data_IF_602245605143
#
_entry.id   IF_602245605143
#
_cell.length_a   1.000
_cell.length_b   1.000
_cell.length_c   1.000
_cell.angle_alpha   90.00
_cell.angle_beta   90.00
_cell.angle_gamma   90.00
#
_symmetry.space_group_name_H-M   'P 1'
#
loop_
_entity.id
_entity.type
_entity.pdbx_description
1 polymer ?
#
# COMPACT_ATOMS: atom_id res chain seq x y z
N UNK A 1 50.05 6.08 51.90
CA UNK A 1 47.80 6.44 51.35
C UNK A 1 48.08 5.55 50.20
N UNK A 2 48.32 3.87 49.92
CA UNK A 2 48.45 3.21 48.45
C UNK A 2 46.97 3.18 47.66
N UNK A 3 46.60 3.56 46.87
CA UNK A 3 45.51 3.84 46.46
C UNK A 3 45.32 2.26 45.44
N UNK A 4 43.93 1.51 45.63
CA UNK A 4 43.70 0.53 45.17
C UNK A 4 43.06 0.78 43.81
N UNK A 5 43.83 0.63 42.44
CA UNK A 5 42.68 0.52 41.06
C UNK A 5 41.86 -0.60 40.73
N UNK A 6 40.85 -0.10 41.04
CA UNK A 6 39.64 -0.91 40.53
C UNK A 6 39.76 -1.47 39.13
N UNK A 7 40.44 -2.50 38.86
CA UNK A 7 40.19 -3.36 37.24
C UNK A 7 38.91 -3.44 36.72
N UNK A 8 38.34 -2.45 35.91
CA UNK A 8 36.91 -3.14 35.75
C UNK A 8 37.20 -4.41 34.72
N UNK A 9 36.78 -5.56 34.97
CA UNK A 9 36.19 -6.28 34.05
C UNK A 9 35.91 -6.30 32.94
N UNK A 10 36.15 -6.26 31.75
CA UNK A 10 35.47 -5.85 30.29
C UNK A 10 34.60 -7.38 30.23
N UNK A 11 33.62 -7.57 30.27
CA UNK A 11 33.13 -8.93 30.14
C UNK A 11 32.50 -8.62 28.47
N UNK A 12 32.86 -9.68 27.55
CA UNK A 12 33.06 -10.22 25.94
C UNK A 12 31.62 -9.83 25.93
N UNK A 13 31.36 -9.07 25.04
CA UNK A 13 29.96 -9.05 24.63
C UNK A 13 30.04 -10.17 23.87
N UNK A 14 28.61 -10.48 23.91
CA UNK A 14 27.85 -11.94 22.96
C UNK A 14 27.63 -11.53 21.60
N UNK A 15 28.48 -11.83 20.45
CA UNK A 15 27.76 -11.87 19.38
C UNK A 15 26.68 -11.89 19.09
N UNK A 16 25.46 -10.43 19.21
CA UNK A 16 24.30 -10.90 18.46
C UNK A 16 24.72 -10.70 17.21
N UNK A 17 24.24 -12.25 16.68
CA UNK A 17 23.38 -12.68 15.16
C UNK A 17 22.35 -11.79 15.14
N UNK A 18 21.85 -10.88 14.74
CA UNK A 18 20.67 -9.95 14.32
C UNK A 18 20.61 -10.76 13.10
N UNK A 19 19.65 -11.57 13.29
CA UNK A 19 18.83 -12.21 12.34
C UNK A 19 18.24 -11.19 11.11
N UNK A 20 18.13 -10.88 9.54
CA UNK A 20 18.03 -10.01 9.10
C UNK A 20 16.54 -9.83 8.73
N UNK A 21 15.48 -9.55 9.43
CA UNK A 21 14.64 -9.47 9.83
C UNK A 21 13.35 -8.41 8.60
N UNK A 22 14.20 -8.03 8.12
CA UNK A 22 13.62 -7.12 6.83
C UNK A 22 13.35 -7.38 5.29
N UNK A 23 13.74 -8.98 5.74
CA UNK A 23 13.54 -9.35 3.67
C UNK A 23 11.77 -9.83 3.68
N UNK A 24 11.10 -10.37 4.85
CA UNK A 24 10.14 -10.68 4.40
C UNK A 24 9.19 -8.71 4.96
N UNK A 25 9.70 -7.96 5.45
CA UNK A 25 9.02 -6.60 4.91
C UNK A 25 8.84 -5.92 3.86
N UNK A 26 10.23 -6.09 3.27
CA UNK A 26 10.49 -5.29 1.16
C UNK A 26 10.07 -6.11 0.77
N UNK A 27 9.36 -7.75 1.01
CA UNK A 27 8.64 -8.31 0.18
C UNK A 27 7.15 -7.86 0.07
N UNK A 28 6.87 -7.78 1.49
CA UNK A 28 4.78 -7.44 1.39
C UNK A 28 4.90 -6.13 1.02
N UNK A 29 6.27 -5.27 1.05
CA UNK A 29 5.90 -3.53 0.50
C UNK A 29 6.04 -3.85 -1.14
N UNK A 30 6.67 -4.75 -1.79
CA UNK A 30 6.66 -4.51 -2.75
C UNK A 30 5.19 -4.98 -3.37
N UNK A 31 4.57 -5.54 -2.85
CA UNK A 31 3.53 -6.84 -3.39
C UNK A 31 2.34 -5.59 -3.26
N UNK A 32 2.25 -4.66 -2.05
CA UNK A 32 1.35 -3.55 -1.63
C UNK A 32 1.71 -2.42 -2.59
N UNK A 33 2.80 -2.11 -3.19
CA UNK A 33 3.24 -1.03 -4.00
C UNK A 33 2.60 -1.74 -5.43
N UNK A 34 3.26 -2.96 -6.16
CA UNK A 34 2.73 -3.83 -7.15
C UNK A 34 1.09 -3.60 -7.27
N UNK A 35 0.55 -3.79 -6.07
CA UNK A 35 -1.39 -3.76 -6.19
C UNK A 35 -1.77 -1.85 -6.23
N UNK A 36 -0.66 -1.25 -5.59
CA UNK A 36 -1.27 0.39 -5.29
C UNK A 36 -1.05 0.70 -7.50
N UNK A 37 0.09 -0.03 -7.91
CA UNK A 37 0.02 0.41 -9.61
C UNK A 37 -0.58 -0.43 -10.20
N UNK A 38 -0.87 -1.44 -9.95
CA UNK A 38 -2.38 -2.21 -10.50
C UNK A 38 -3.60 -1.23 -10.76
N UNK A 39 -3.62 -0.98 -9.28
CA UNK A 39 -4.71 -0.30 -9.15
C UNK A 39 -5.06 1.29 -9.97
N UNK A 40 -3.88 2.65 -10.01
CA UNK A 40 -3.58 3.25 -10.69
C UNK A 40 -3.90 2.83 -12.43
N UNK A 41 -3.62 1.90 -12.74
CA UNK A 41 -3.13 1.12 -14.23
C UNK A 41 -4.62 1.21 -14.32
N UNK A 42 -5.63 -0.09 -13.60
CA UNK A 42 -7.22 0.31 -13.65
C UNK A 42 -7.34 1.54 -13.93
N UNK A 43 -7.50 2.72 -12.70
CA UNK A 43 -7.88 4.05 -12.96
C UNK A 43 -7.33 5.07 -14.16
N UNK A 44 -6.13 4.49 -14.94
CA UNK A 44 -5.78 5.27 -16.46
C UNK A 44 -6.47 4.53 -17.34
N UNK A 45 -6.30 3.17 -17.42
CA UNK A 45 -7.69 2.45 -18.42
C UNK A 45 -8.91 3.21 -18.42
N UNK A 46 -9.50 3.41 -17.51
CA UNK A 46 -10.88 3.90 -17.79
C UNK A 46 -10.95 5.14 -17.98
N UNK A 47 -9.82 5.89 -17.45
CA UNK A 47 -9.63 7.44 -18.65
C UNK A 47 -9.11 7.32 -20.04
N UNK A 48 -9.11 6.03 -20.46
CA UNK A 48 -8.99 5.90 -21.98
C UNK A 48 -7.54 5.36 -22.62
N UNK A 49 -7.20 5.03 -21.91
CA UNK A 49 -5.31 4.99 -21.63
C UNK A 49 -5.87 2.89 -22.05
N UNK A 50 -6.24 2.51 -22.58
CA UNK A 50 -6.55 1.24 -23.07
C UNK A 50 -5.07 0.24 -24.28
N UNK A 51 -4.00 1.10 -24.52
CA UNK A 51 -2.90 -0.06 -25.12
C UNK A 51 -1.91 -0.42 -23.57
N UNK A 52 -1.86 -1.23 -23.34
CA UNK A 52 -0.90 -1.71 -22.97
C UNK A 52 0.83 -1.67 -22.36
N UNK A 53 0.91 -1.27 -23.71
CA UNK A 53 2.37 -0.65 -23.85
C UNK A 53 2.73 0.58 -23.46
N UNK A 54 1.34 1.69 -23.48
CA UNK A 54 1.89 2.67 -22.91
C UNK A 54 0.76 3.11 -21.69
N UNK A 55 0.14 1.88 -21.14
CA UNK A 55 -0.61 2.16 -19.76
C UNK A 55 0.02 1.38 -18.69
N UNK A 56 1.12 0.49 -19.16
CA UNK A 56 1.52 -0.35 -17.73
C UNK A 56 3.23 0.67 -17.38
N UNK A 57 3.51 1.15 -18.07
CA UNK A 57 4.97 2.24 -18.08
C UNK A 57 3.98 3.55 -17.16
N UNK A 58 2.81 4.07 -17.88
CA UNK A 58 2.80 5.35 -17.51
C UNK A 58 2.08 4.77 -15.50
N UNK A 59 1.55 4.07 -15.64
CA UNK A 59 1.26 3.82 -14.27
C UNK A 59 2.25 3.27 -13.33
N UNK A 60 3.29 2.75 -13.35
CA UNK A 60 4.65 2.34 -13.19
C UNK A 60 5.00 3.63 -12.71
N UNK A 61 5.25 4.48 -13.58
CA UNK A 61 6.05 6.17 -13.60
C UNK A 61 5.11 7.07 -12.18
N UNK A 62 3.37 7.10 -12.69
CA UNK A 62 2.81 7.93 -11.70
C UNK A 62 2.79 7.18 -10.78
N UNK A 63 2.55 6.37 -10.35
CA UNK A 63 2.57 5.64 -8.80
C UNK A 63 4.08 5.99 -8.10
N UNK A 64 5.38 5.72 -8.72
CA UNK A 64 6.43 6.27 -7.91
C UNK A 64 6.51 7.46 -8.28
N UNK A 65 6.11 8.62 -8.58
CA UNK A 65 6.25 9.92 -9.09
C UNK A 65 5.04 10.10 -7.18
N UNK A 66 4.14 9.77 -7.20
CA UNK A 66 3.10 9.79 -6.06
C UNK A 66 4.23 9.48 -4.77
N UNK A 67 4.58 8.17 -5.01
CA UNK A 67 5.38 7.54 -3.83
C UNK A 67 6.74 8.48 -3.38
N UNK A 68 7.28 9.24 -4.10
CA UNK A 68 8.64 10.03 -4.01
C UNK A 68 7.97 11.42 -3.35
N UNK A 69 6.53 11.58 -4.37
CA UNK A 69 6.66 13.53 -3.75
C UNK A 69 5.64 12.94 -1.80
N UNK A 70 5.07 11.79 -1.84
CA UNK A 70 4.82 11.73 -0.70
C UNK A 70 5.83 11.35 0.73
N UNK A 71 6.86 11.13 -0.10
CA UNK A 71 8.17 10.66 1.50
C UNK A 71 8.41 11.48 2.50
N UNK A 72 8.08 13.26 2.37
CA UNK A 72 8.40 13.99 3.05
C UNK A 72 6.95 14.38 3.25
N UNK A 73 6.23 14.13 3.43
CA UNK A 73 4.23 14.28 4.08
C UNK A 73 4.40 13.08 5.58
N UNK A 74 5.17 11.47 4.75
CA UNK A 74 4.98 10.46 5.60
C UNK A 74 6.48 10.65 6.89
N UNK A 75 7.52 11.43 6.28
CA UNK A 75 8.52 11.92 7.45
C UNK A 75 8.39 13.47 8.07
N UNK A 76 6.76 14.05 8.24
CA UNK A 76 6.21 14.89 9.21
C UNK A 76 6.74 16.24 8.34
N UNK A 77 7.06 16.34 7.06
CA UNK A 77 7.19 17.43 6.41
C UNK A 77 6.38 18.09 6.04
N UNK A 78 5.24 18.48 6.56
CA UNK A 78 4.26 19.00 5.60
C UNK A 78 4.43 20.37 4.63
N UNK A 79 4.39 20.09 3.61
CA UNK A 79 4.22 20.82 2.47
C UNK A 79 3.01 20.48 1.27
N UNK A 80 2.56 21.70 0.90
CA UNK A 80 1.15 21.47 0.04
C UNK A 80 1.27 20.76 -1.11
N UNK A 81 2.76 20.63 -1.71
CA UNK A 81 2.34 19.90 -3.03
C UNK A 81 2.36 18.33 -2.62
N UNK A 82 2.95 17.77 -1.16
CA UNK A 82 3.10 16.39 -0.98
C UNK A 82 1.87 16.07 -0.11
N UNK A 83 0.98 17.34 0.29
CA UNK A 83 -0.53 16.99 0.56
C UNK A 83 -1.67 16.57 -0.46
N UNK A 84 -0.79 17.41 -1.38
CA UNK A 84 -1.63 17.10 -2.76
C UNK A 84 -1.24 16.00 -3.61
N UNK A 85 0.06 15.91 -3.36
CA UNK A 85 0.01 14.39 -4.25
C UNK A 85 -0.22 13.05 -3.37
N UNK A 86 -0.52 12.88 -2.55
CA UNK A 86 -1.02 12.08 -1.40
C UNK A 86 -2.42 11.61 -1.61
N UNK A 87 -3.54 12.84 -1.63
CA UNK A 87 -4.73 13.18 -1.72
C UNK A 87 -5.15 12.35 -3.76
N UNK A 88 -4.09 12.70 -4.28
CA UNK A 88 -3.90 12.58 -5.89
C UNK A 88 -3.81 10.87 -5.46
N UNK A 89 -3.20 10.48 -4.77
CA UNK A 89 -2.54 8.91 -5.02
C UNK A 89 -3.76 8.04 -4.38
N UNK A 90 -4.34 9.11 -3.29
CA UNK A 90 -5.49 7.96 -2.26
C UNK A 90 -6.58 7.81 -3.15
N UNK A 91 -6.73 8.97 -4.19
CA UNK A 91 -8.02 9.08 -5.10
C UNK A 91 -7.72 8.31 -6.52
N UNK A 92 -6.93 8.22 -6.79
CA UNK A 92 -5.97 7.31 -7.85
C UNK A 92 -6.69 5.89 -7.43
N UNK A 93 -6.06 5.50 -6.65
CA UNK A 93 -6.24 4.02 -6.09
C UNK A 93 -7.75 4.01 -5.64
N UNK A 94 -8.11 4.85 -5.19
CA UNK A 94 -9.42 4.55 -4.67
C UNK A 94 -10.75 4.68 -5.99
N UNK A 95 -9.95 5.31 -6.85
CA UNK A 95 -10.73 4.95 -8.17
C UNK A 95 -10.86 3.20 -8.95
N UNK A 96 -9.62 2.73 -8.67
CA UNK A 96 -9.21 1.57 -9.39
C UNK A 96 -10.28 0.35 -8.37
N UNK A 97 -9.92 0.91 -6.77
CA UNK A 97 -10.42 -0.09 -5.88
C UNK A 97 -11.84 -0.14 -6.71
N UNK A 98 -12.76 0.78 -6.13
CA UNK A 98 -14.07 1.26 -6.84
C UNK A 98 -14.82 0.14 -8.00
N UNK A 99 -13.65 0.23 -9.25
CA UNK A 99 -13.84 -0.37 -10.17
C UNK A 99 -13.84 -2.17 -9.84
N UNK A 100 -13.35 -2.55 -9.34
CA UNK A 100 -12.96 -3.79 -8.57
C UNK A 100 -14.38 -4.29 -7.88
N UNK A 101 -14.57 -3.19 -6.21
CA UNK A 101 -15.99 -3.42 -5.40
C UNK A 101 -17.21 -3.26 -6.21
N UNK A 102 -16.87 -2.66 -7.62
CA UNK A 102 -18.30 -2.15 -7.83
C UNK A 102 -18.63 -3.38 -8.76
N UNK A 103 -17.92 -4.37 -9.09
CA UNK A 103 -17.92 -5.54 -10.31
C UNK A 103 -17.66 -6.90 -9.47
N UNK A 104 -17.69 -6.82 -7.84
CA UNK A 104 -17.56 -8.11 -6.77
C UNK A 104 -18.64 -9.10 -6.94
N UNK A 105 -19.70 -8.71 -7.55
CA UNK A 105 -21.03 -9.46 -7.59
C UNK A 105 -20.86 -10.34 -8.91
N UNK A 106 -19.92 -9.63 -9.88
CA UNK A 106 -19.70 -10.26 -10.87
C UNK A 106 -18.82 -11.60 -10.77
N UNK A 107 -18.32 -11.95 -9.81
CA UNK A 107 -17.18 -12.59 -9.85
C UNK A 107 -17.29 -14.01 -9.43
N UNK A 108 -16.82 -14.93 -9.87
CA UNK A 108 -16.91 -16.52 -10.32
C UNK A 108 -17.44 -17.27 -8.16
N UNK A 109 -16.29 -16.47 -7.94
CA UNK A 109 -15.73 -16.71 -6.30
C UNK A 109 -17.12 -16.06 -5.28
N UNK A 110 -17.18 -15.36 -5.30
CA UNK A 110 -18.60 -14.49 -4.75
C UNK A 110 -19.93 -15.40 -5.07
N UNK A 111 -19.92 -15.55 -6.50
CA UNK A 111 -21.15 -16.05 -6.74
C UNK A 111 -21.35 -17.34 -6.30
N UNK A 112 -20.28 -18.12 -6.13
CA UNK A 112 -20.46 -19.43 -5.78
C UNK A 112 -20.00 -19.29 -3.87
N UNK A 113 -19.93 -18.09 -3.11
CA UNK A 113 -19.95 -18.41 -2.04
C UNK A 113 -21.54 -17.70 -1.52
N UNK A 114 -22.14 -17.21 -2.95
CA UNK A 114 -23.09 -16.65 -2.40
C UNK A 114 -24.12 -17.83 -2.46
N UNK A 115 -24.02 -18.92 -3.78
CA UNK A 115 -24.50 -20.16 -3.36
C UNK A 115 -24.45 -21.14 -2.44
N UNK A 116 -23.38 -20.86 -1.84
CA UNK A 116 -22.79 -21.54 -0.48
C UNK A 116 -23.80 -21.19 1.03
N UNK A 117 -23.36 -19.69 0.74
CA UNK A 117 -23.79 -19.17 1.67
C UNK A 117 -25.33 -18.57 2.40
N UNK A 118 -26.24 -18.20 0.79
CA UNK A 118 -27.12 -17.27 1.02
C UNK A 118 -28.60 -17.78 0.18
N UNK A 119 -29.20 -17.83 0.50
CA UNK A 119 -30.62 -17.84 -0.04
C UNK A 119 -31.35 -16.81 -0.45
N UNK A 120 -30.55 -15.57 -0.49
CA UNK A 120 -30.70 -14.41 -0.66
C UNK A 120 -29.29 -13.48 -1.20
N UNK A 121 -29.44 -13.12 -2.36
CA UNK A 121 -28.74 -12.02 -2.97
C UNK A 121 -28.90 -10.64 -1.85
N UNK A 122 -27.63 -10.80 -1.11
CA UNK A 122 -27.78 -9.45 -0.60
C UNK A 122 -26.84 -8.30 -1.50
N UNK A 123 -27.49 -7.61 -2.21
CA UNK A 123 -26.96 -6.29 -2.87
C UNK A 123 -26.37 -5.47 -1.65
N UNK A 124 -24.56 -5.45 -1.98
CA UNK A 124 -24.31 -4.52 -0.88
C UNK A 124 -24.51 -3.33 -1.34
N UNK A 125 -24.29 -1.90 -0.62
CA UNK A 125 -25.11 -1.03 -0.69
C UNK A 125 -23.90 0.06 -1.42
N UNK A 126 -24.19 0.77 -1.93
CA UNK A 126 -23.36 1.88 -3.02
C UNK A 126 -21.94 2.66 -2.27
N UNK A 127 -23.11 2.99 -0.76
CA UNK A 127 -22.15 3.56 0.20
C UNK A 127 -21.03 2.80 0.84
N UNK A 128 -21.89 1.81 1.30
CA UNK A 128 -20.25 0.94 1.86
C UNK A 128 -19.22 0.65 0.81
N UNK A 129 -19.39 0.33 -0.52
CA UNK A 129 -18.46 -0.07 -1.77
C UNK A 129 -17.87 1.43 -1.46
N UNK A 130 -18.32 2.42 -1.42
CA UNK A 130 -17.48 3.89 -1.18
C UNK A 130 -16.58 3.99 -0.02
N UNK A 131 -17.32 3.84 0.98
CA UNK A 131 -16.08 3.30 1.93
C UNK A 131 -14.97 2.84 2.03
N UNK A 132 -15.49 1.54 1.61
CA UNK A 132 -14.40 0.61 1.54
C UNK A 132 -13.09 0.62 0.51
N UNK A 133 -13.38 1.29 -1.07
CA UNK A 133 -12.29 1.69 -1.80
C UNK A 133 -12.00 2.92 -1.26
N UNK A 134 -12.46 3.95 -0.42
CA UNK A 134 -11.67 5.58 -0.14
C UNK A 134 -10.70 4.20 0.83
N UNK A 135 -10.95 3.72 2.01
CA UNK A 135 -10.31 3.09 3.22
C UNK A 135 -9.14 2.51 2.64
N UNK A 136 -9.35 1.62 1.41
CA UNK A 136 -7.96 -0.03 0.65
C UNK A 136 -7.46 1.13 -0.13
N UNK A 137 -7.89 1.81 -0.65
CA UNK A 137 -7.07 3.53 -1.68
C UNK A 137 -5.99 4.36 -0.50
N UNK A 138 -6.33 4.66 0.93
CA UNK A 138 -5.91 5.02 1.47
C UNK A 138 -4.92 3.94 2.04
N UNK A 139 -5.05 3.06 2.33
CA UNK A 139 -4.41 2.06 2.88
C UNK A 139 -2.97 1.73 2.04
N UNK A 140 -3.52 1.57 0.46
CA UNK A 140 -2.63 1.36 -0.65
C UNK A 140 -1.39 2.86 -0.65
N UNK A 141 -2.07 3.89 -0.61
CA UNK A 141 -1.22 4.99 -0.30
C UNK A 141 0.23 4.78 0.61
N UNK A 142 -0.49 4.42 1.92
CA UNK A 142 0.69 4.45 3.04
C UNK A 142 0.96 2.92 3.10
N UNK A 143 0.62 2.06 2.77
CA UNK A 143 1.69 0.97 2.99
C UNK A 143 2.86 0.98 2.46
N UNK A 144 3.61 1.50 1.70
CA UNK A 144 4.91 1.11 1.06
C UNK A 144 5.68 2.04 1.91
N UNK A 145 5.46 2.71 2.32
CA UNK A 145 6.02 4.03 3.01
C UNK A 145 6.29 3.35 4.53
N UNK A 146 5.35 2.85 4.96
CA UNK A 146 5.04 2.37 5.90
C UNK A 146 5.81 0.37 6.34
N UNK A 147 6.15 0.14 5.09
CA UNK A 147 6.42 -1.34 5.47
C UNK A 147 7.93 -1.01 4.63
N UNK A 148 8.57 -0.20 3.72
CA UNK A 148 9.93 0.00 3.41
C UNK A 148 10.92 0.19 4.50
N UNK A 149 10.58 0.51 6.04
CA UNK A 149 11.54 0.85 7.24
C UNK A 149 11.57 -0.72 7.46
#
# INVERSE_FOLDING_TARGET
MIGAVRKKQQQPAAPSVSAPRSLPRKLIAVVLWGFATYTTGVMLHEAGLHDLYYLVPAAIILQGAFSAMEHDVWRGRLHLLGLLAFLLDVLSNAAGVWFLVVNIEQTSIYQMLQQVFSEVPAEVPTVSKFGFAVVVGTMLAFSPESVWK
#
